data_IF_509918945162
#
_entry.id   IF_509918945162
#
_cell.length_a   1.000
_cell.length_b   1.000
_cell.length_c   1.000
_cell.angle_alpha   90.00
_cell.angle_beta   90.00
_cell.angle_gamma   90.00
#
_symmetry.space_group_name_H-M   'P 1'
#
loop_
_entity.id
_entity.type
_entity.pdbx_description
1 polymer ?
#
# COMPACT_ATOMS: atom_id res chain seq x y z
N UNK A 1 31.66 28.14 -26.16
CA UNK A 1 30.71 27.77 -25.87
C UNK A 1 30.78 26.53 -24.81
N UNK A 2 30.72 26.64 -23.86
CA UNK A 2 30.87 25.70 -22.52
C UNK A 2 29.33 24.72 -22.92
N UNK A 3 29.61 23.13 -22.94
CA UNK A 3 27.98 22.00 -23.63
C UNK A 3 27.85 21.86 -21.82
N UNK A 4 26.53 22.38 -21.52
CA UNK A 4 25.79 22.54 -20.45
C UNK A 4 25.60 20.66 -20.31
N UNK A 5 25.74 19.71 -19.04
CA UNK A 5 25.51 18.76 -18.82
C UNK A 5 24.07 18.08 -18.93
N UNK A 6 24.02 17.09 -19.20
CA UNK A 6 22.34 16.71 -19.12
C UNK A 6 22.06 16.01 -17.61
N UNK A 7 22.69 15.77 -16.83
CA UNK A 7 22.60 15.71 -15.61
C UNK A 7 22.08 17.45 -14.95
N UNK A 8 22.03 18.23 -15.25
CA UNK A 8 21.46 19.50 -14.47
C UNK A 8 19.65 19.58 -15.17
N UNK A 9 20.03 19.05 -16.19
CA UNK A 9 18.60 19.45 -16.99
C UNK A 9 17.67 18.62 -16.35
N UNK A 10 18.15 17.03 -16.21
CA UNK A 10 17.52 16.14 -15.32
C UNK A 10 17.14 16.22 -13.99
N UNK A 11 17.82 16.46 -13.49
CA UNK A 11 17.69 16.90 -11.75
C UNK A 11 16.65 18.12 -11.73
N UNK A 12 16.77 18.87 -12.63
CA UNK A 12 15.91 20.22 -12.53
C UNK A 12 13.61 19.28 -13.29
N UNK A 13 14.41 18.49 -13.84
CA UNK A 13 13.45 17.50 -14.27
C UNK A 13 12.52 16.86 -13.11
N UNK A 14 13.39 15.89 -12.59
CA UNK A 14 12.75 15.01 -11.72
C UNK A 14 12.45 16.02 -9.95
N UNK A 15 12.90 17.23 -9.92
CA UNK A 15 12.87 18.25 -8.90
C UNK A 15 11.38 18.69 -9.13
N UNK A 16 11.42 19.12 -10.64
CA UNK A 16 10.11 19.78 -10.69
C UNK A 16 8.98 18.78 -11.34
N UNK A 17 8.88 17.29 -11.28
CA UNK A 17 7.98 16.34 -11.04
C UNK A 17 7.48 15.97 -9.68
N UNK A 18 8.48 15.91 -8.56
CA UNK A 18 8.56 15.80 -7.46
C UNK A 18 7.79 16.92 -6.60
N UNK A 19 8.02 18.18 -7.41
CA UNK A 19 6.81 19.28 -6.77
C UNK A 19 5.71 19.52 -7.07
N UNK A 20 5.62 18.73 -8.64
CA UNK A 20 4.39 18.71 -9.06
C UNK A 20 3.61 17.46 -8.37
N UNK A 21 4.20 16.12 -7.95
CA UNK A 21 3.63 15.10 -7.15
C UNK A 21 3.48 15.90 -5.38
N UNK A 22 3.51 17.14 -4.84
CA UNK A 22 3.58 17.26 -3.82
C UNK A 22 2.90 18.56 -3.23
N UNK A 23 2.11 19.19 -4.61
CA UNK A 23 0.58 19.97 -4.41
C UNK A 23 -0.32 20.04 -5.57
N UNK A 24 -1.04 19.77 -5.30
CA UNK A 24 -2.36 20.24 -6.17
C UNK A 24 -2.73 19.82 -7.93
N UNK A 25 -3.86 18.96 -8.08
CA UNK A 25 -4.04 18.49 -9.42
C UNK A 25 -4.78 19.27 -10.70
N UNK A 26 -4.36 21.00 -10.32
CA UNK A 26 -4.36 21.68 -10.99
C UNK A 26 -3.11 22.29 -12.15
N UNK A 27 -3.20 21.17 -13.05
CA UNK A 27 -2.49 21.50 -14.66
C UNK A 27 -3.00 20.74 -15.60
N UNK A 28 -4.18 21.22 -16.03
CA UNK A 28 -5.25 20.41 -17.43
C UNK A 28 -4.20 21.65 -17.78
N UNK A 29 -4.25 21.00 -19.73
CA UNK A 29 -4.07 21.80 -20.61
C UNK A 29 -3.18 22.28 -21.19
N UNK A 30 -1.27 22.35 -20.39
CA UNK A 30 -0.24 23.49 -21.17
C UNK A 30 1.21 22.60 -20.91
N UNK A 31 1.14 22.17 -19.35
CA UNK A 31 2.30 22.00 -19.00
C UNK A 31 2.70 19.97 -19.15
N UNK A 32 1.56 19.24 -18.93
CA UNK A 32 1.85 17.64 -19.61
C UNK A 32 2.42 17.46 -20.77
N UNK A 33 1.85 18.13 -21.98
CA UNK A 33 1.95 17.87 -22.99
C UNK A 33 3.82 18.26 -23.38
N UNK A 34 4.11 19.70 -22.79
CA UNK A 34 5.53 19.94 -23.03
C UNK A 34 6.44 19.37 -22.24
N UNK A 35 6.29 18.87 -21.02
CA UNK A 35 7.00 17.57 -20.13
C UNK A 35 6.94 16.43 -20.77
N UNK A 36 6.10 16.21 -21.49
CA UNK A 36 6.31 14.84 -22.42
C UNK A 36 6.87 14.90 -23.55
N UNK A 37 6.56 15.91 -24.35
CA UNK A 37 7.79 16.47 -25.48
C UNK A 37 8.65 16.68 -25.46
N UNK A 38 9.23 16.80 -23.72
CA UNK A 38 10.81 17.08 -23.55
C UNK A 38 11.52 15.84 -23.11
N UNK A 39 10.31 15.30 -21.96
CA UNK A 39 11.28 13.57 -21.98
C UNK A 39 10.85 12.25 -23.16
N UNK A 40 10.41 12.90 -23.73
CA UNK A 40 10.01 11.45 -25.36
C UNK A 40 11.42 12.50 -25.98
N UNK A 41 11.92 13.33 -26.27
CA UNK A 41 13.19 13.87 -26.28
C UNK A 41 14.83 13.99 -25.57
N UNK A 42 14.57 13.35 -24.51
CA UNK A 42 15.60 12.93 -23.82
C UNK A 42 16.53 11.70 -23.92
N UNK A 43 17.67 11.85 -23.69
CA UNK A 43 18.78 10.94 -23.84
C UNK A 43 18.43 9.52 -23.26
N UNK A 44 18.79 8.19 -24.02
CA UNK A 44 17.90 6.94 -22.99
C UNK A 44 18.50 6.36 -21.38
N UNK A 45 19.54 7.29 -21.37
CA UNK A 45 20.01 7.66 -20.54
C UNK A 45 19.25 8.28 -19.06
N UNK A 46 18.45 9.26 -19.84
CA UNK A 46 17.84 10.33 -18.77
C UNK A 46 16.75 9.37 -18.67
N UNK A 47 15.98 8.48 -19.60
CA UNK A 47 14.57 8.31 -19.49
C UNK A 47 15.07 7.15 -18.46
N UNK A 48 16.36 6.13 -18.18
CA UNK A 48 16.59 5.07 -17.46
C UNK A 48 17.27 5.40 -16.23
N UNK A 49 17.05 6.77 -16.14
CA UNK A 49 17.73 7.55 -14.71
C UNK A 49 16.23 7.63 -14.11
N UNK A 50 15.45 8.52 -14.78
CA UNK A 50 13.79 8.46 -14.65
C UNK A 50 13.15 7.36 -13.80
N UNK A 51 13.24 6.03 -14.80
CA UNK A 51 12.63 5.00 -14.30
C UNK A 51 13.27 4.28 -13.35
N UNK A 52 14.28 4.15 -12.68
CA UNK A 52 15.25 3.98 -11.14
C UNK A 52 14.98 4.48 -10.44
N UNK A 53 14.51 5.78 -10.52
CA UNK A 53 14.62 6.90 -9.33
C UNK A 53 13.03 7.15 -8.96
N UNK A 54 11.89 7.62 -10.11
CA UNK A 54 10.81 7.15 -10.29
C UNK A 54 9.93 6.61 -11.38
N UNK A 55 9.64 5.44 -11.10
CA UNK A 55 8.88 4.52 -12.14
C UNK A 55 7.37 5.52 -12.12
N UNK A 56 6.94 5.70 -11.38
CA UNK A 56 5.52 6.02 -10.84
C UNK A 56 5.33 7.41 -12.26
N UNK A 57 6.65 8.23 -12.38
CA UNK A 57 6.66 9.10 -13.35
C UNK A 57 6.97 9.06 -14.96
N UNK A 58 7.59 7.85 -15.47
CA UNK A 58 7.83 6.86 -16.34
C UNK A 58 6.13 6.47 -17.25
N UNK A 59 5.56 6.01 -16.20
CA UNK A 59 4.36 5.45 -16.36
C UNK A 59 2.92 7.02 -16.66
N UNK A 60 2.75 7.46 -15.75
CA UNK A 60 2.59 8.81 -15.88
C UNK A 60 2.64 9.99 -17.38
N UNK A 61 3.93 9.61 -17.71
CA UNK A 61 4.51 10.12 -19.14
C UNK A 61 4.28 9.59 -20.18
N UNK A 62 4.16 8.34 -20.38
CA UNK A 62 3.82 7.25 -21.52
C UNK A 62 5.14 6.97 -21.78
N UNK A 63 6.65 6.72 -21.14
CA UNK A 63 7.82 6.07 -21.62
C UNK A 63 8.24 5.05 -21.94
N UNK A 64 8.29 4.73 -22.96
CA UNK A 64 9.07 3.23 -23.13
C UNK A 64 10.06 2.96 -22.59
N UNK A 65 10.09 1.88 -22.21
CA UNK A 65 11.29 1.00 -20.62
C UNK A 65 12.42 1.66 -21.47
N UNK A 66 13.58 1.66 -21.48
CA UNK A 66 14.95 1.50 -21.65
C UNK A 66 15.91 0.20 -21.50
N UNK A 67 15.04 -0.83 -21.45
CA UNK A 67 15.83 -2.29 -21.42
C UNK A 67 16.54 -2.73 -22.78
N UNK A 68 17.80 -2.97 -22.79
CA UNK A 68 18.34 -3.59 -24.25
C UNK A 68 17.79 -4.89 -23.92
N UNK A 69 17.16 -5.52 -24.96
CA UNK A 69 16.54 -6.48 -25.86
C UNK A 69 17.64 -7.57 -25.23
N UNK A 70 17.26 -8.56 -24.14
CA UNK A 70 18.32 -8.85 -23.46
C UNK A 70 18.21 -10.13 -25.19
N UNK A 71 19.49 -10.85 -25.30
CA UNK A 71 19.73 -11.89 -26.59
C UNK A 71 18.85 -12.68 -26.42
N UNK A 72 17.86 -13.23 -27.16
CA UNK A 72 16.51 -14.02 -27.40
C UNK A 72 17.92 -15.37 -27.33
N UNK A 73 17.46 -16.42 -26.32
CA UNK A 73 18.58 -17.51 -26.53
C UNK A 73 17.35 -18.12 -27.70
N UNK A 74 18.02 -18.53 -28.86
CA UNK A 74 17.29 -19.21 -30.17
C UNK A 74 16.36 -19.71 -29.74
N UNK A 75 15.13 -18.98 -30.64
CA UNK A 75 13.91 -19.38 -30.63
C UNK A 75 13.54 -21.13 -30.56
N UNK A 76 13.49 -22.04 -29.49
CA UNK A 76 12.74 -23.23 -29.47
C UNK A 76 11.35 -22.58 -29.13
N UNK A 77 10.89 -23.01 -30.86
CA UNK A 77 9.59 -23.26 -31.16
C UNK A 77 8.56 -23.06 -29.40
N UNK A 78 8.26 -22.58 -29.00
CA UNK A 78 7.45 -22.18 -27.38
C UNK A 78 6.45 -22.36 -28.19
N UNK A 79 5.51 -23.37 -27.83
CA UNK A 79 3.99 -22.94 -28.24
C UNK A 79 3.38 -21.44 -27.73
N UNK A 80 2.42 -21.13 -28.71
CA UNK A 80 1.91 -19.96 -28.74
C UNK A 80 1.58 -19.64 -27.30
N UNK A 81 1.83 -18.37 -26.83
CA UNK A 81 1.24 -18.13 -25.85
C UNK A 81 -0.32 -18.36 -25.50
N UNK A 82 -1.02 -18.73 -24.48
CA UNK A 82 -2.35 -19.05 -24.40
C UNK A 82 -2.86 -17.27 -24.16
N UNK A 83 -3.62 -17.07 -24.99
CA UNK A 83 -4.58 -16.27 -25.36
C UNK A 83 -4.90 -15.48 -23.60
N UNK A 84 -4.56 -14.42 -23.41
CA UNK A 84 -4.78 -14.15 -21.86
C UNK A 84 -6.54 -14.12 -21.98
N UNK A 85 -7.40 -14.74 -20.72
CA UNK A 85 -9.09 -14.45 -20.72
C UNK A 85 -9.29 -13.35 -20.56
N UNK A 86 -10.23 -12.74 -21.20
CA UNK A 86 -10.65 -11.75 -21.00
C UNK A 86 -12.14 -11.69 -19.94
N UNK A 87 -11.18 -10.51 -19.10
CA UNK A 87 -12.08 -10.01 -18.30
C UNK A 87 -13.93 -9.76 -18.62
N UNK A 88 -13.95 -10.99 -17.43
CA UNK A 88 -15.96 -10.60 -17.74
C UNK A 88 -16.40 -9.02 -16.93
N UNK A 89 -17.61 -8.51 -17.26
CA UNK A 89 -18.40 -7.51 -17.16
C UNK A 89 -18.41 -7.37 -15.02
N UNK A 90 -18.59 -8.56 -14.69
CA UNK A 90 -18.31 -8.68 -13.34
C UNK A 90 -17.11 -8.71 -12.37
N UNK A 91 -15.96 -9.16 -13.44
CA UNK A 91 -14.68 -9.24 -12.80
C UNK A 91 -14.41 -7.24 -12.54
N UNK A 92 -14.72 -6.98 -13.69
CA UNK A 92 -14.77 -5.60 -14.10
C UNK A 92 -15.72 -4.86 -12.77
N UNK A 93 -16.81 -5.47 -12.67
CA UNK A 93 -17.43 -4.43 -11.33
C UNK A 93 -17.02 -4.88 -10.15
N UNK A 94 -16.05 -6.13 -10.12
CA UNK A 94 -15.50 -5.93 -8.50
C UNK A 94 -14.37 -5.35 -8.86
N UNK A 95 -13.57 -5.04 -9.67
CA UNK A 95 -12.47 -4.27 -9.87
C UNK A 95 -12.76 -3.19 -9.24
N UNK A 96 -13.90 -2.37 -9.94
CA UNK A 96 -14.13 -0.85 -9.65
C UNK A 96 -14.95 -0.65 -8.02
N UNK A 97 -15.60 -2.05 -7.39
CA UNK A 97 -16.46 -1.86 -6.38
C UNK A 97 -15.52 -2.02 -5.20
N UNK A 98 -14.07 -2.51 -5.18
CA UNK A 98 -12.73 -2.66 -4.29
C UNK A 98 -12.33 -1.35 -4.32
N UNK A 99 -11.89 -0.38 -5.69
CA UNK A 99 -11.01 0.46 -5.89
C UNK A 99 -12.13 1.82 -5.09
N UNK A 100 -13.22 1.77 -4.84
CA UNK A 100 -14.54 3.06 -4.35
C UNK A 100 -14.78 2.52 -2.98
N UNK A 101 -14.05 1.39 -2.53
CA UNK A 101 -14.07 1.38 -1.05
C UNK A 101 -12.37 1.78 -0.57
N UNK A 102 -11.24 1.74 -1.79
CA UNK A 102 -10.14 1.89 -1.09
C UNK A 102 -10.35 3.62 -1.13
N UNK A 103 -11.43 4.45 -1.98
CA UNK A 103 -11.10 6.08 -1.82
C UNK A 103 -11.19 6.56 -0.78
N UNK A 104 -12.19 5.50 0.01
CA UNK A 104 -12.88 5.80 0.91
C UNK A 104 -12.04 5.82 2.44
N UNK A 105 -10.94 5.50 2.33
CA UNK A 105 -9.38 5.67 3.04
C UNK A 105 -8.63 6.96 3.11
N UNK A 106 -8.94 7.77 2.35
CA UNK A 106 -8.60 9.12 1.60
C UNK A 106 -9.65 10.21 2.10
N UNK A 107 -9.02 11.37 2.75
CA UNK A 107 -10.09 12.57 2.78
C UNK A 107 -9.28 13.76 2.86
N UNK A 108 -9.19 14.65 2.18
CA UNK A 108 -9.16 16.05 1.74
C UNK A 108 -9.30 17.18 2.89
N UNK A 109 -7.84 17.82 3.44
CA UNK A 109 -8.18 18.26 4.57
C UNK A 109 -7.51 19.80 4.02
N UNK A 110 -8.36 20.79 4.43
CA UNK A 110 -7.88 22.47 4.70
C UNK A 110 -7.32 22.74 5.63
N UNK A 111 -5.54 22.45 6.14
CA UNK A 111 -5.04 22.67 7.37
C UNK A 111 -4.21 24.15 7.34
N UNK A 112 -4.36 25.28 7.68
CA UNK A 112 -4.50 26.73 7.59
C UNK A 112 -4.19 26.64 6.03
N UNK A 113 -3.19 27.45 5.43
CA UNK A 113 -3.40 27.90 4.24
C UNK A 113 -3.15 26.62 3.11
N UNK A 114 -2.99 25.32 3.32
CA UNK A 114 -2.61 24.09 2.98
C UNK A 114 -4.04 23.37 2.62
N UNK A 115 -4.14 22.34 1.11
CA UNK A 115 -5.13 21.29 1.22
C UNK A 115 -3.93 20.38 1.32
N UNK A 116 -4.34 19.34 1.82
CA UNK A 116 -4.03 17.97 2.59
C UNK A 116 -4.57 16.45 2.46
N UNK A 117 -3.99 15.77 1.47
CA UNK A 117 -5.14 14.69 1.17
C UNK A 117 -4.58 13.70 2.05
N UNK A 118 -5.42 13.02 3.59
CA UNK A 118 -4.70 12.72 4.83
C UNK A 118 -5.88 11.38 4.15
N UNK A 119 -4.71 10.19 4.79
CA UNK A 119 -5.02 8.50 4.35
C UNK A 119 -5.05 8.04 5.75
N UNK A 120 -5.94 6.92 5.76
CA UNK A 120 -5.98 6.38 6.86
C UNK A 120 -4.64 5.73 7.53
N UNK A 121 -4.43 6.14 8.99
CA UNK A 121 -2.99 5.30 9.16
C UNK A 121 -3.42 3.92 9.48
N UNK A 122 -1.79 3.54 9.80
CA UNK A 122 -2.14 1.80 9.88
C UNK A 122 -2.07 1.52 11.68
N UNK A 123 -3.00 0.71 11.80
CA UNK A 123 -3.42 0.28 13.09
C UNK A 123 -3.04 -0.93 14.16
N UNK A 124 -2.20 -2.16 13.67
CA UNK A 124 -1.89 -3.16 14.76
C UNK A 124 -0.63 -3.40 14.51
N UNK A 125 0.41 -2.69 15.17
CA UNK A 125 1.87 -3.53 15.27
C UNK A 125 1.76 -4.29 16.44
N UNK A 126 1.61 -5.16 16.41
CA UNK A 126 2.97 -5.97 17.49
C UNK A 126 4.07 -5.71 17.98
N UNK A 127 4.81 -4.99 16.77
CA UNK A 127 5.89 -4.29 16.65
C UNK A 127 5.88 -2.95 18.11
N UNK A 128 5.16 -2.21 18.34
CA UNK A 128 4.90 -1.34 18.86
C UNK A 128 4.78 -1.35 20.80
N UNK A 129 5.51 -2.67 20.69
CA UNK A 129 5.37 -3.14 22.25
C UNK A 129 6.45 -2.67 23.00
N UNK A 130 6.43 -2.20 24.72
CA UNK A 130 8.05 -2.05 25.53
C UNK A 130 8.15 -3.54 26.14
N UNK A 131 8.93 -3.30 26.81
CA UNK A 131 9.85 -4.08 27.68
C UNK A 131 8.70 -4.39 28.85
N UNK A 132 8.09 -3.40 29.38
CA UNK A 132 6.93 -3.43 30.20
C UNK A 132 5.91 -3.88 30.36
N UNK A 133 5.55 -4.43 28.98
CA UNK A 133 4.14 -4.60 28.05
C UNK A 133 2.92 -3.80 27.90
N UNK A 134 3.77 -2.13 27.76
CA UNK A 134 2.78 -1.59 26.98
C UNK A 134 2.31 -2.08 25.63
N UNK A 135 1.41 -2.04 25.11
CA UNK A 135 0.96 -2.00 23.32
C UNK A 135 0.12 -0.64 23.16
N UNK A 136 0.52 -0.35 21.88
CA UNK A 136 -0.38 0.97 21.25
C UNK A 136 -1.82 -0.15 20.79
N UNK A 137 -2.66 0.66 22.01
CA UNK A 137 -4.52 0.49 21.84
C UNK A 137 -5.05 1.59 20.63
N UNK A 138 -5.58 0.96 19.76
CA UNK A 138 -6.19 1.85 18.58
C UNK A 138 -7.51 1.78 18.82
N UNK A 139 -8.40 3.01 18.28
CA UNK A 139 -9.59 3.31 18.16
C UNK A 139 -10.31 2.73 17.41
N UNK A 140 -11.43 1.90 18.13
CA UNK A 140 -11.65 0.58 17.66
C UNK A 140 -10.45 -0.54 17.15
N UNK A 141 -10.34 -0.92 18.34
CA UNK A 141 -8.96 -1.94 17.71
C UNK A 141 -8.79 -2.26 16.45
N UNK A 142 -8.54 -1.30 15.63
CA UNK A 142 -7.56 -0.96 14.19
C UNK A 142 -8.88 -1.69 13.77
N UNK A 143 -9.98 -2.24 13.51
CA UNK A 143 -11.07 -2.55 12.80
C UNK A 143 -12.29 -1.83 12.43
N UNK A 144 -11.85 0.05 12.77
CA UNK A 144 -12.55 0.51 12.32
C UNK A 144 -13.30 0.77 10.52
N UNK A 145 -14.57 1.42 10.43
CA UNK A 145 -14.82 1.15 9.04
C UNK A 145 -14.65 2.87 8.62
N UNK A 146 -14.17 3.44 7.80
CA UNK A 146 -13.92 4.78 7.32
C UNK A 146 -15.47 5.72 7.35
N UNK A 147 -16.35 5.61 7.34
CA UNK A 147 -17.37 5.87 8.34
C UNK A 147 -17.48 5.85 9.92
N UNK A 148 -16.69 5.33 10.12
CA UNK A 148 -16.62 5.58 11.75
C UNK A 148 -15.19 6.15 12.04
N UNK A 149 -14.24 5.92 11.55
CA UNK A 149 -13.14 6.87 11.65
C UNK A 149 -12.88 8.09 11.24
N UNK A 150 -13.63 8.93 10.43
CA UNK A 150 -13.47 9.72 9.71
C UNK A 150 -14.60 10.66 10.65
N UNK A 151 -15.51 10.42 11.33
CA UNK A 151 -16.34 11.37 12.32
C UNK A 151 -15.16 11.59 13.99
N UNK A 152 -14.37 10.38 13.77
CA UNK A 152 -13.70 10.81 15.00
C UNK A 152 -12.71 11.51 14.53
N UNK A 153 -11.93 11.42 13.42
CA UNK A 153 -10.69 12.33 12.94
C UNK A 153 -10.42 13.23 12.49
N UNK A 154 -12.20 13.82 12.12
CA UNK A 154 -12.56 14.92 11.66
C UNK A 154 -12.46 15.96 13.71
N UNK A 155 -13.02 15.62 14.43
CA UNK A 155 -13.44 15.88 15.43
C UNK A 155 -11.46 15.93 15.79
N UNK A 156 -11.05 15.33 16.07
CA UNK A 156 -9.16 15.39 16.54
C UNK A 156 -8.27 16.24 15.71
N UNK A 157 -8.94 16.75 14.59
CA UNK A 157 -7.96 17.61 13.28
C UNK A 157 -8.54 18.87 13.56
N UNK A 158 -10.25 18.96 14.13
CA UNK A 158 -10.57 20.53 14.88
C UNK A 158 -10.07 20.59 16.29
N UNK A 159 -9.41 19.90 17.11
CA UNK A 159 -8.93 20.19 18.20
C UNK A 159 -8.27 21.21 18.35
N UNK A 160 -8.08 21.71 19.61
CA UNK A 160 -6.77 22.96 20.31
C UNK A 160 -6.00 22.43 19.95
N UNK A 161 -5.46 20.77 20.35
CA UNK A 161 -4.73 19.76 20.45
C UNK A 161 -3.48 19.82 18.92
N UNK A 162 -4.04 19.46 18.12
CA UNK A 162 -3.86 19.53 16.62
C UNK A 162 -3.50 20.67 16.19
N UNK A 163 -4.61 21.57 16.09
CA UNK A 163 -3.70 22.88 16.17
C UNK A 163 -2.59 23.74 16.58
N UNK A 164 -2.25 23.43 17.81
CA UNK A 164 -1.26 23.56 18.68
C UNK A 164 -0.02 22.89 18.41
N UNK A 165 -0.20 21.37 17.45
CA UNK A 165 0.64 20.24 17.06
C UNK A 165 1.12 21.40 15.87
N UNK A 166 0.31 21.49 14.90
CA UNK A 166 0.61 21.93 13.34
C UNK A 166 1.06 23.05 13.17
N UNK A 167 1.01 24.17 14.43
CA UNK A 167 2.15 25.40 14.41
C UNK A 167 3.12 25.22 14.82
N UNK A 168 3.57 24.63 15.79
CA UNK A 168 4.43 23.78 15.89
C UNK A 168 5.64 23.47 14.88
N UNK A 169 4.83 22.26 14.44
CA UNK A 169 5.50 21.06 13.41
C UNK A 169 6.16 22.11 12.23
N UNK A 170 4.74 23.04 11.66
CA UNK A 170 5.10 23.68 10.31
C UNK A 170 5.64 25.02 10.67
N UNK A 171 6.00 25.70 11.76
CA UNK A 171 6.48 26.49 12.04
C UNK A 171 8.19 26.24 11.57
N UNK A 172 8.62 27.73 11.12
CA UNK A 172 10.25 27.87 10.39
C UNK A 172 11.24 27.06 11.70
N UNK A 173 12.48 27.09 11.07
CA UNK A 173 13.81 26.33 11.93
C UNK A 173 13.34 24.65 12.12
N UNK A 174 14.98 24.21 12.02
CA UNK A 174 15.38 22.82 12.31
C UNK A 174 15.00 22.11 13.76
N UNK A 175 13.45 21.32 13.46
CA UNK A 175 13.39 20.68 15.22
C UNK A 175 13.88 19.25 14.87
N UNK A 176 13.00 18.67 15.89
CA UNK A 176 13.09 16.96 16.16
C UNK A 176 11.91 16.87 17.01
N UNK A 177 10.32 16.20 16.34
CA UNK A 177 9.71 15.98 16.81
C UNK A 177 9.28 14.52 17.32
N UNK A 178 9.30 14.88 18.55
CA UNK A 178 9.38 13.25 19.78
C UNK A 178 7.98 12.75 19.76
N UNK A 179 7.60 12.03 19.96
CA UNK A 179 6.74 10.97 19.81
C UNK A 179 6.70 9.97 21.19
N UNK A 180 5.97 10.27 22.32
CA UNK A 180 5.70 9.27 23.31
C UNK A 180 4.31 8.14 22.86
N UNK A 181 4.47 7.64 22.31
CA UNK A 181 2.94 6.53 21.81
C UNK A 181 2.52 5.88 23.79
N UNK A 182 2.69 5.30 24.70
CA UNK A 182 2.42 5.79 26.35
C UNK A 182 1.65 7.06 26.30
N UNK A 183 2.31 7.94 26.49
CA UNK A 183 1.47 9.24 26.82
C UNK A 183 0.27 9.74 25.71
N UNK A 184 0.46 9.55 24.79
CA UNK A 184 -0.14 9.93 23.61
C UNK A 184 -0.02 11.15 23.39
N UNK A 185 1.28 11.72 23.59
CA UNK A 185 1.94 13.01 23.24
C UNK A 185 3.02 13.21 22.44
N UNK A 186 3.23 14.41 21.83
CA UNK A 186 4.69 14.80 21.38
C UNK A 186 5.04 15.82 21.97
N UNK A 187 6.76 15.95 21.80
CA UNK A 187 7.27 16.96 22.12
C UNK A 187 8.17 17.84 21.06
N UNK A 188 8.89 18.96 20.81
CA UNK A 188 9.46 19.50 19.78
C UNK A 188 10.27 20.40 20.76
N UNK A 189 11.86 19.26 19.85
CA UNK A 189 13.40 19.89 20.08
C UNK A 189 13.62 20.81 19.36
N UNK A 190 14.58 21.80 19.80
CA UNK A 190 15.10 22.65 18.95
C UNK A 190 16.84 22.83 19.74
N UNK A 191 17.27 21.99 20.15
CA UNK A 191 18.22 21.59 20.68
C UNK A 191 19.38 20.41 19.44
N UNK A 192 20.88 21.44 19.66
CA UNK A 192 21.64 21.48 18.48
C UNK A 192 22.07 19.65 18.73
N UNK A 193 22.34 19.31 19.85
CA UNK A 193 22.92 18.02 19.93
C UNK A 193 21.91 16.50 19.56
N UNK A 194 20.44 16.58 19.82
CA UNK A 194 19.75 15.70 19.18
C UNK A 194 19.91 16.30 17.59
N UNK A 195 19.43 16.96 16.77
CA UNK A 195 19.53 17.02 15.71
C UNK A 195 21.03 16.65 15.29
N UNK A 196 22.01 17.34 15.55
CA UNK A 196 23.21 16.45 15.20
C UNK A 196 23.43 14.74 15.10
N UNK A 197 22.96 14.25 15.81
CA UNK A 197 23.08 13.13 16.03
C UNK A 197 21.77 12.40 15.15
N UNK A 198 20.85 12.97 14.82
CA UNK A 198 20.08 12.27 14.36
C UNK A 198 20.46 12.61 12.81
N UNK A 199 21.38 13.46 12.71
CA UNK A 199 22.04 13.79 11.07
C UNK A 199 23.07 12.61 10.96
N UNK A 200 23.39 12.42 11.94
CA UNK A 200 24.90 11.10 12.11
C UNK A 200 24.21 10.20 12.09
N UNK A 201 23.04 9.37 11.49
CA UNK A 201 22.03 8.31 11.40
C UNK A 201 21.83 7.53 13.03
N UNK A 202 22.19 8.33 14.29
CA UNK A 202 22.27 8.06 15.52
C UNK A 202 21.18 7.93 16.31
N UNK A 203 19.96 7.03 15.91
CA UNK A 203 18.79 7.23 15.72
C UNK A 203 18.31 6.75 17.50
N UNK A 204 17.95 7.69 18.52
CA UNK A 204 18.24 7.63 19.89
C UNK A 204 16.21 6.94 20.22
N UNK A 205 15.58 6.30 19.09
CA UNK A 205 13.92 5.79 19.43
C UNK A 205 14.15 4.50 19.80
N UNK A 206 13.02 4.28 20.08
CA UNK A 206 12.37 2.71 20.91
C UNK A 206 11.07 2.33 20.16
N UNK A 207 10.97 1.48 20.25
CA UNK A 207 9.17 1.02 19.93
C UNK A 207 8.05 2.04 19.56
N UNK A 208 8.39 2.20 21.31
CA UNK A 208 7.59 3.06 21.49
C UNK A 208 7.54 4.69 21.89
N UNK A 209 9.07 5.57 21.57
CA UNK A 209 9.03 6.40 20.91
C UNK A 209 9.61 7.29 19.84
N UNK A 210 9.45 7.75 19.04
CA UNK A 210 9.51 7.72 18.02
C UNK A 210 10.58 9.18 17.95
N UNK A 211 11.29 10.04 16.93
CA UNK A 211 11.65 10.79 16.97
C UNK A 211 11.51 11.17 15.19
N UNK A 212 11.23 12.47 15.12
CA UNK A 212 11.00 12.80 13.37
C UNK A 212 12.04 14.19 13.41
N UNK A 213 13.18 14.34 12.50
CA UNK A 213 13.49 15.34 12.67
C UNK A 213 12.67 16.18 11.03
N UNK A 214 12.86 17.57 11.70
CA UNK A 214 12.17 18.23 10.56
C UNK A 214 12.69 19.59 10.01
N UNK A 215 13.07 20.05 8.81
CA UNK A 215 14.42 21.05 8.21
C UNK A 215 13.00 22.41 8.24
N UNK A 216 12.61 22.80 9.07
CA UNK A 216 11.71 24.32 9.01
C UNK A 216 10.69 23.99 7.50
N UNK A 217 10.36 22.86 7.14
CA UNK A 217 9.59 22.61 6.04
C UNK A 217 7.69 23.01 6.33
N UNK A 218 6.65 23.73 5.96
CA UNK A 218 5.59 23.66 6.29
C UNK A 218 5.02 21.98 6.82
N UNK A 219 3.71 21.98 7.52
CA UNK A 219 3.50 20.87 7.67
C UNK A 219 2.89 19.95 6.52
N UNK A 220 3.22 18.75 6.25
CA UNK A 220 2.78 17.75 5.36
C UNK A 220 1.67 16.51 5.95
N UNK A 221 1.26 15.92 4.70
CA UNK A 221 0.03 14.35 5.11
C UNK A 221 1.17 13.54 6.13
N UNK A 222 2.62 13.72 5.51
CA UNK A 222 3.00 12.51 7.20
C UNK A 222 3.04 12.96 8.00
N UNK A 223 2.99 14.49 8.79
CA UNK A 223 3.14 14.85 9.70
C UNK A 223 1.38 14.69 10.40
N UNK A 224 0.19 15.13 9.83
CA UNK A 224 -0.69 14.98 9.74
C UNK A 224 -1.04 13.27 10.49
N UNK A 225 -0.62 12.40 9.46
CA UNK A 225 -0.63 10.90 9.61
C UNK A 225 0.17 10.41 11.01
N UNK A 226 1.42 11.33 11.20
CA UNK A 226 2.14 10.82 12.57
C UNK A 226 1.36 11.23 13.66
N UNK A 227 0.85 12.19 13.98
CA UNK A 227 -0.21 12.49 15.06
C UNK A 227 -1.16 11.97 15.42
N UNK A 228 -2.20 11.26 13.94
CA UNK A 228 -3.37 10.54 13.97
C UNK A 228 -2.61 8.90 14.47
N UNK A 229 -1.67 8.80 14.31
CA UNK A 229 -0.82 7.27 14.31
C UNK A 229 -0.80 7.63 16.03
N UNK A 230 0.20 8.71 16.39
CA UNK A 230 0.87 8.17 17.75
C UNK A 230 0.22 9.29 19.02
N UNK A 231 -0.90 10.46 18.78
CA UNK A 231 -1.56 10.99 19.34
C UNK A 231 -2.93 10.20 19.35
N UNK A 232 -3.67 10.42 18.31
CA UNK A 232 -4.93 9.76 18.14
C UNK A 232 -5.01 8.38 18.67
N UNK A 233 -4.01 7.79 18.26
CA UNK A 233 -4.11 6.09 18.11
C UNK A 233 -5.03 5.97 17.15
N UNK A 234 -5.77 6.46 15.96
CA UNK A 234 -6.30 5.93 15.17
C UNK A 234 -5.74 5.25 13.45
N UNK A 235 -6.24 4.59 13.27
CA UNK A 235 -6.01 3.65 11.85
C UNK A 235 -6.84 2.65 11.73
N UNK A 236 -6.47 1.94 10.78
CA UNK A 236 -6.90 0.45 10.72
C UNK A 236 -5.84 -0.93 10.18
N UNK A 237 -6.36 -2.32 10.70
CA UNK A 237 -5.07 -3.38 10.21
C UNK A 237 -5.08 -4.12 8.90
N UNK A 238 -4.31 -4.83 8.86
CA UNK A 238 -3.76 -5.21 7.37
C UNK A 238 -5.40 -5.78 7.17
N UNK A 239 -5.84 -6.76 8.63
CA UNK A 239 -7.10 -7.56 8.24
C UNK A 239 -8.39 -6.93 8.15
N UNK A 240 -8.63 -5.93 9.35
CA UNK A 240 -9.57 -5.16 9.12
C UNK A 240 -10.15 -4.26 8.08
N UNK A 241 -8.66 -3.80 7.30
CA UNK A 241 -8.86 -3.43 5.95
C UNK A 241 -9.62 -4.71 4.90
N UNK A 242 -8.82 -5.76 4.52
CA UNK A 242 -8.88 -6.46 3.79
C UNK A 242 -10.50 -7.05 3.94
N UNK A 243 -10.89 -7.14 5.45
CA UNK A 243 -12.03 -7.65 5.93
C UNK A 243 -12.81 -6.40 5.11
N UNK A 244 -13.06 -4.61 5.00
CA UNK A 244 -13.66 -4.08 4.87
C UNK A 244 -14.63 -4.33 3.10
N UNK A 245 -12.96 -4.40 2.42
CA UNK A 245 -12.80 -4.65 1.26
C UNK A 245 -13.92 -5.75 0.97
N UNK A 246 -13.86 -7.01 1.04
CA UNK A 246 -14.71 -8.48 1.27
C UNK A 246 -15.63 -8.19 1.35
N UNK A 247 -16.27 -7.30 2.69
CA UNK A 247 -17.56 -7.08 3.09
C UNK A 247 -18.41 -6.25 2.06
N UNK A 248 -17.29 -5.14 1.12
CA UNK A 248 -18.35 -4.40 0.25
C UNK A 248 -18.45 -5.24 -1.10
N UNK A 249 -17.30 -5.99 -1.06
CA UNK A 249 -17.94 -7.11 -2.81
C UNK A 249 -18.86 -8.03 -2.18
N UNK A 250 -19.31 -8.54 -0.89
CA UNK A 250 -20.10 -9.36 -0.60
C UNK A 250 -21.71 -8.42 -0.43
N UNK A 251 -21.64 -7.58 0.11
CA UNK A 251 -22.76 -6.78 -0.07
C UNK A 251 -22.83 -5.93 -1.37
N UNK A 252 -22.20 -6.35 -2.39
CA UNK A 252 -22.62 -5.90 -3.57
C UNK A 252 -23.57 -6.95 -4.32
N UNK A 253 -23.11 -7.97 -4.02
CA UNK A 253 -23.70 -9.41 -4.25
C UNK A 253 -24.85 -10.10 -3.15
N UNK A 254 -25.66 -9.52 -3.10
CA UNK A 254 -26.77 -9.50 -1.61
C UNK A 254 -26.40 -10.48 -0.87
N UNK A 255 -24.52 -10.20 -0.29
CA UNK A 255 -24.26 -11.08 0.71
C UNK A 255 -23.86 -10.52 2.36
N UNK A 256 -24.48 -10.42 2.89
CA UNK A 256 -24.69 -9.56 4.17
C UNK A 256 -23.53 -10.99 5.56
N UNK A 257 -22.26 -10.53 5.26
CA UNK A 257 -21.25 -11.41 5.79
C UNK A 257 -20.86 -11.32 7.25
N UNK A 258 -21.56 -10.06 7.96
CA UNK A 258 -21.58 -10.55 9.14
C UNK A 258 -22.83 -11.10 10.13
N UNK A 259 -24.15 -11.35 8.95
CA UNK A 259 -25.06 -12.02 9.66
C UNK A 259 -24.28 -13.48 9.22
N UNK A 260 -24.07 -13.81 8.40
CA UNK A 260 -23.51 -15.27 8.27
C UNK A 260 -22.43 -15.49 8.83
N UNK A 261 -21.66 -14.81 9.15
CA UNK A 261 -20.35 -15.12 10.70
C UNK A 261 -20.84 -14.70 11.99
N UNK A 262 -22.01 -14.27 12.01
CA UNK A 262 -22.45 -13.90 13.72
C UNK A 262 -22.50 -15.12 13.62
N UNK A 263 -23.82 -16.05 13.16
CA UNK A 263 -24.27 -17.33 13.45
C UNK A 263 -23.11 -18.33 13.49
N UNK A 264 -22.15 -18.72 12.42
CA UNK A 264 -20.96 -19.47 13.06
C UNK A 264 -19.99 -18.98 14.26
N UNK A 265 -19.64 -17.70 13.91
CA UNK A 265 -18.76 -17.29 15.44
C UNK A 265 -19.50 -17.06 16.90
N UNK A 266 -20.35 -17.17 16.40
CA UNK A 266 -21.44 -17.51 17.77
C UNK A 266 -21.29 -16.20 18.68
N UNK A 267 -21.47 -15.19 17.74
CA UNK A 267 -21.14 -13.24 18.29
C UNK A 267 -22.53 -12.44 17.42
N UNK A 268 -23.29 -11.45 17.56
CA UNK A 268 -23.82 -10.49 17.50
C UNK A 268 -23.18 -10.64 15.97
N UNK A 269 -23.93 -10.01 14.75
CA UNK A 269 -23.23 -9.61 13.70
C UNK A 269 -22.32 -8.62 14.02
N UNK A 270 -22.52 -7.68 14.61
CA UNK A 270 -21.94 -6.08 14.94
C UNK A 270 -20.50 -6.24 15.24
N UNK A 271 -20.26 -7.64 15.93
CA UNK A 271 -19.30 -8.17 16.68
C UNK A 271 -18.01 -8.75 15.56
N UNK A 272 -18.87 -9.21 14.72
CA UNK A 272 -17.99 -10.46 14.10
C UNK A 272 -16.85 -9.33 13.43
N UNK A 273 -16.82 -8.36 13.14
CA UNK A 273 -15.79 -7.61 12.50
C UNK A 273 -14.54 -7.33 14.04
N UNK A 274 -15.00 -6.81 15.24
CA UNK A 274 -13.92 -7.03 16.23
C UNK A 274 -13.10 -8.03 15.83
N UNK A 275 -13.90 -9.28 15.30
CA UNK A 275 -13.09 -10.93 15.69
C UNK A 275 -12.54 -10.89 15.04
N UNK A 276 -12.30 -10.88 13.77
CA UNK A 276 -11.58 -10.93 12.44
C UNK A 276 -10.34 -10.35 12.77
N UNK A 277 -9.18 -10.93 12.71
CA UNK A 277 -8.06 -11.46 12.69
C UNK A 277 -7.25 -12.07 11.53
N UNK A 278 -5.93 -11.96 11.50
CA UNK A 278 -4.79 -13.03 10.22
C UNK A 278 -5.47 -14.38 10.75
N UNK A 279 -5.77 -14.81 11.75
CA UNK A 279 -6.51 -16.42 11.97
C UNK A 279 -7.63 -16.33 11.08
N UNK A 280 -8.27 -15.84 10.61
CA UNK A 280 -9.47 -15.96 10.05
C UNK A 280 -9.54 -15.88 8.67
N UNK A 281 -8.31 -15.71 8.25
CA UNK A 281 -8.04 -15.98 6.47
C UNK A 281 -7.10 -17.19 6.94
N UNK A 282 -6.56 -17.65 7.38
CA UNK A 282 -5.67 -19.28 7.62
C UNK A 282 -6.53 -19.98 7.18
N UNK A 283 -6.41 -20.52 5.80
CA UNK A 283 -6.77 -21.82 5.37
C UNK A 283 -7.39 -22.96 6.06
N UNK A 284 -6.30 -23.26 7.31
CA UNK A 284 -6.52 -24.68 8.08
C UNK A 284 -7.92 -23.90 8.98
N UNK A 285 -8.45 -22.52 8.90
CA UNK A 285 -9.89 -22.52 9.89
C UNK A 285 -11.21 -22.87 8.68
N UNK A 286 -10.93 -23.19 7.17
CA UNK A 286 -11.78 -23.53 6.38
C UNK A 286 -12.81 -22.44 6.27
N UNK A 287 -12.47 -20.99 6.79
CA UNK A 287 -13.48 -19.97 5.89
C UNK A 287 -12.81 -19.54 4.49
N UNK A 288 -11.24 -19.77 4.33
CA UNK A 288 -10.92 -19.54 3.20
C UNK A 288 -10.51 -20.35 2.32
N UNK A 289 -10.27 -20.52 1.36
CA UNK A 289 -9.50 -21.43 0.45
C UNK A 289 -8.09 -21.20 -0.35
N UNK A 290 -7.34 -22.00 -0.19
CA UNK A 290 -5.68 -21.36 -1.05
C UNK A 290 -5.93 -21.97 -2.19
N UNK A 291 -5.71 -20.73 -2.75
CA UNK A 291 -5.39 -20.42 -4.57
C UNK A 291 -3.93 -20.97 -5.14
N UNK A 292 -4.10 -21.15 -5.96
CA UNK A 292 -2.62 -21.34 -6.80
C UNK A 292 -1.93 -19.89 -6.99
N UNK A 293 -1.03 -19.83 -6.63
CA UNK A 293 -0.18 -17.91 -6.87
C UNK A 293 -0.02 -17.94 -8.26
N UNK A 294 -0.26 -18.61 -9.87
CA UNK A 294 -0.08 -18.56 -10.69
C UNK A 294 -0.67 -17.12 -11.14
N UNK A 295 -0.34 -16.60 -11.71
CA UNK A 295 -0.74 -15.13 -12.71
C UNK A 295 -1.94 -15.65 -13.35
N UNK A 296 -2.17 -16.64 -13.80
CA UNK A 296 -3.46 -16.93 -14.74
C UNK A 296 -4.77 -17.36 -13.88
N UNK A 297 -4.39 -17.78 -12.64
CA UNK A 297 -5.23 -18.61 -11.57
C UNK A 297 -6.01 -17.15 -10.90
N UNK A 298 -5.01 -15.67 -10.63
CA UNK A 298 -5.64 -15.46 -9.38
C UNK A 298 -6.73 -13.92 -10.10
N UNK A 299 -7.51 -14.23 -9.16
CA UNK A 299 -8.33 -12.86 -9.58
C UNK A 299 -8.42 -11.87 -8.66
N UNK A 300 -9.38 -10.14 -8.77
CA UNK A 300 -9.88 -9.34 -8.30
C UNK A 300 -10.01 -10.52 -6.80
N UNK A 301 -10.19 -9.53 -5.74
CA UNK A 301 -10.97 -10.13 -3.73
C UNK A 301 -9.77 -11.52 -3.66
N UNK A 302 -8.86 -11.91 -4.29
CA UNK A 302 -8.24 -12.77 -3.82
C UNK A 302 -7.07 -12.20 -2.22
N UNK A 303 -6.57 -12.77 -1.95
CA UNK A 303 -5.67 -12.34 -0.62
C UNK A 303 -4.76 -12.23 -0.55
N UNK A 304 -3.57 -11.78 -0.48
CA UNK A 304 -2.26 -12.17 -0.76
C UNK A 304 -1.77 -12.64 0.46
N UNK A 305 -1.39 -13.26 1.51
CA UNK A 305 -1.15 -13.58 3.18
C UNK A 305 0.31 -13.37 3.18
N UNK A 306 1.01 -12.99 4.29
CA UNK A 306 2.29 -13.34 4.11
C UNK A 306 2.57 -13.73 5.95
N UNK A 307 3.41 -14.57 5.81
CA UNK A 307 3.96 -15.34 6.57
C UNK A 307 4.98 -15.18 7.72
N UNK A 308 5.06 -14.90 9.07
CA UNK A 308 5.80 -14.84 9.82
C UNK A 308 6.97 -15.83 10.17
N UNK A 309 8.17 -15.25 10.82
CA UNK A 309 9.17 -16.58 11.41
C UNK A 309 8.46 -17.88 12.40
N UNK A 310 7.49 -17.48 13.16
CA UNK A 310 6.46 -18.38 14.15
C UNK A 310 5.60 -19.24 12.66
N UNK A 311 5.53 -19.17 11.73
CA UNK A 311 4.72 -20.07 11.06
C UNK A 311 2.98 -19.57 10.68
N UNK A 312 3.05 -18.41 11.85
CA UNK A 312 1.60 -17.78 11.69
C UNK A 312 1.73 -16.50 10.46
N UNK A 313 -0.05 -16.00 10.08
CA UNK A 313 0.45 -14.77 9.00
C UNK A 313 0.19 -13.72 10.01
N UNK A 314 1.26 -12.49 9.17
CA UNK A 314 1.58 -11.37 9.64
C UNK A 314 1.00 -10.30 9.31
N UNK A 315 0.48 -10.69 8.17
CA UNK A 315 -0.24 -9.83 6.79
C UNK A 315 -0.86 -9.57 5.83
N UNK A 316 -1.87 -9.14 5.43
CA UNK A 316 -2.59 -9.65 4.44
C UNK A 316 -3.02 -8.31 3.42
N UNK A 317 -2.89 -8.63 1.81
CA UNK A 317 -3.44 -7.64 1.26
C UNK A 317 -4.49 -8.05 0.56
N UNK A 318 -5.37 -7.19 -0.48
CA UNK A 318 -6.09 -8.12 -1.29
C UNK A 318 -6.03 -7.13 -2.87
N UNK A 319 -6.04 -8.88 -3.68
CA UNK A 319 -5.68 -8.01 -5.47
C UNK A 319 -7.32 -7.14 -5.41
N UNK A 320 -6.72 -5.94 -5.98
CA UNK A 320 -7.55 -5.01 -6.61
C UNK A 320 -8.13 -5.00 -7.91
N UNK A 321 -7.36 -5.52 -8.99
CA UNK A 321 -7.14 -5.29 -10.34
C UNK A 321 -5.88 -6.51 -10.56
N UNK A 322 -6.32 -7.23 -12.18
CA UNK A 322 -5.21 -7.71 -12.62
C UNK A 322 -5.08 -7.85 -14.17
N UNK A 323 -4.08 -6.88 -14.74
CA UNK A 323 -4.36 -6.22 -15.83
C UNK A 323 -3.08 -7.40 -16.72
N UNK A 324 -3.43 -8.87 -17.66
CA UNK A 324 -2.78 -9.35 -18.16
C UNK A 324 -2.39 -9.32 -19.40
N UNK A 325 -2.69 -8.38 -20.22
CA UNK A 325 -2.46 -7.79 -21.50
C UNK A 325 -1.33 -6.48 -21.28
N UNK A 326 -1.08 -6.03 -20.21
CA UNK A 326 -0.07 -5.34 -19.97
C UNK A 326 0.80 -5.39 -18.19
N UNK A 327 0.60 -6.76 -18.16
CA UNK A 327 1.56 -7.48 -17.23
C UNK A 327 1.21 -6.94 -15.84
N UNK A 328 0.36 -6.59 -15.44
CA UNK A 328 0.49 -5.51 -13.67
C UNK A 328 -0.57 -6.15 -13.24
N UNK A 329 -0.48 -6.32 -11.84
CA UNK A 329 -1.31 -6.98 -10.88
C UNK A 329 -1.08 -5.84 -10.06
N UNK A 330 -2.18 -5.09 -9.55
CA UNK A 330 -2.58 -4.05 -8.32
C UNK A 330 -3.62 -4.39 -6.88
N UNK A 331 -2.44 -4.76 -6.29
CA UNK A 331 -2.93 -5.29 -5.01
C UNK A 331 -2.98 -4.03 -4.10
N UNK A 332 -3.92 -4.04 -2.80
CA UNK A 332 -3.85 -3.16 -1.93
C UNK A 332 -3.30 -3.29 -0.18
N UNK A 333 -3.30 -2.69 0.34
CA UNK A 333 -2.64 -3.15 2.18
C UNK A 333 -2.93 -1.93 2.48
N UNK A 334 -2.44 -2.46 4.27
CA UNK A 334 -2.63 -1.11 5.01
C UNK A 334 -1.24 -1.91 5.87
N UNK A 335 -0.47 -1.21 5.60
CA UNK A 335 0.79 -1.24 6.39
C UNK A 335 1.74 0.23 6.86
N UNK A 336 2.58 0.57 7.90
CA UNK A 336 3.16 1.14 8.22
C UNK A 336 4.96 0.69 7.97
N UNK A 337 5.16 -0.36 7.23
CA UNK A 337 6.27 -1.03 6.79
C UNK A 337 6.19 -0.73 4.92
N UNK A 338 6.20 0.47 5.11
CA UNK A 338 6.52 1.28 3.25
C UNK A 338 7.12 2.50 3.58
N UNK A 339 7.24 3.08 1.97
CA UNK A 339 8.06 4.41 2.07
C UNK A 339 6.85 5.21 2.80
N UNK A 340 7.72 6.81 3.12
CA UNK A 340 6.67 7.55 4.45
C UNK A 340 5.77 8.10 3.43
N UNK A 341 5.29 8.30 2.08
CA UNK A 341 4.09 8.52 1.46
C UNK A 341 3.37 7.00 0.96
N UNK A 342 3.70 6.27 1.87
CA UNK A 342 2.81 4.87 1.54
C UNK A 342 2.15 4.42 2.96
N UNK A 343 2.72 4.60 3.89
CA UNK A 343 2.37 4.24 5.15
C UNK A 343 0.59 4.07 5.52
N UNK A 344 0.24 3.73 6.03
CA UNK A 344 -0.91 2.91 6.19
C UNK A 344 -1.65 2.32 5.19
N UNK A 345 -2.86 2.80 4.75
CA UNK A 345 -3.41 2.20 3.38
C UNK A 345 -2.95 2.82 1.82
N UNK A 346 -2.64 1.88 1.33
CA UNK A 346 -1.95 2.35 0.31
C UNK A 346 -2.18 1.04 -1.22
N UNK A 347 -1.31 1.69 -2.45
CA UNK A 347 -1.56 0.52 -3.40
C UNK A 347 -0.33 0.06 -3.42
N UNK A 348 0.11 -0.79 -4.16
CA UNK A 348 0.80 -1.45 -4.72
C UNK A 348 0.73 -2.41 -5.92
N UNK A 349 2.11 -2.67 -6.55
CA UNK A 349 2.24 -3.13 -8.06
C UNK A 349 3.18 -4.31 -8.10
N UNK A 350 2.50 -5.46 -8.80
CA UNK A 350 3.37 -6.44 -9.53
C UNK A 350 3.57 -6.68 -10.80
N UNK A 351 4.61 -6.36 -11.51
CA UNK A 351 4.45 -6.79 -13.07
C UNK A 351 5.45 -7.85 -13.34
N UNK A 352 4.16 -8.78 -14.26
CA UNK A 352 4.90 -9.83 -14.87
C UNK A 352 4.62 -10.09 -16.84
N UNK A 353 5.74 -10.54 -17.34
CA UNK A 353 5.81 -10.78 -18.45
C UNK A 353 4.28 -11.42 -18.56
N UNK A 354 3.56 -10.62 -19.94
CA UNK A 354 2.21 -10.88 -20.52
C UNK A 354 2.44 -12.28 -21.65
N UNK A 355 3.92 -12.98 -22.02
CA UNK A 355 3.59 -14.38 -22.44
C UNK A 355 3.98 -15.11 -21.46
N UNK A 356 3.79 -15.15 -20.28
CA UNK A 356 4.45 -16.02 -19.29
C UNK A 356 3.30 -15.87 -18.21
N UNK A 357 1.94 -16.25 -18.25
CA UNK A 357 0.79 -16.24 -17.76
C UNK A 357 0.75 -17.46 -16.52
N UNK A 358 1.75 -18.39 -16.82
CA UNK A 358 1.19 -19.31 -15.97
C UNK A 358 2.75 -19.73 -14.67
N UNK A 359 3.31 -18.22 -14.44
CA UNK A 359 4.35 -18.44 -13.91
C UNK A 359 3.49 -17.94 -12.29
N UNK A 360 4.81 -18.38 -11.27
CA UNK A 360 3.60 -17.44 -9.94
C UNK A 360 4.40 -16.65 -9.09
N UNK A 361 3.84 -15.89 -8.54
CA UNK A 361 3.90 -15.11 -8.02
C UNK A 361 5.56 -14.61 -6.92
N UNK A 362 6.03 -15.82 -6.89
CA UNK A 362 7.56 -16.47 -6.42
C UNK A 362 8.66 -16.24 -7.72
N UNK A 363 8.16 -16.67 -8.72
CA UNK A 363 9.25 -16.27 -10.15
C UNK A 363 9.73 -15.24 -9.98
N UNK A 364 11.07 -15.48 -10.59
CA UNK A 364 12.12 -14.60 -10.60
C UNK A 364 12.03 -13.37 -11.58
N UNK A 365 10.91 -13.52 -12.53
CA UNK A 365 11.04 -12.74 -13.63
C UNK A 365 9.67 -12.04 -12.73
N UNK A 366 9.14 -12.19 -11.68
CA UNK A 366 7.79 -11.80 -11.71
C UNK A 366 8.81 -10.50 -10.32
N UNK A 367 8.15 -9.01 -10.81
CA UNK A 367 8.57 -7.94 -9.79
C UNK A 367 7.97 -7.17 -8.88
N UNK A 368 7.65 -7.06 -7.54
CA UNK A 368 7.19 -6.47 -6.69
C UNK A 368 7.82 -4.96 -6.63
N UNK A 369 6.55 -4.17 -6.78
CA UNK A 369 7.88 -2.53 -6.74
C UNK A 369 7.25 -2.25 -5.44
N UNK A 370 6.48 -2.48 -4.37
CA UNK A 370 6.48 -1.97 -2.83
C UNK A 370 7.85 -2.53 -2.30
N UNK A 371 8.27 -1.01 -1.88
CA UNK A 371 9.64 -1.15 -0.49
C UNK A 371 8.75 -0.98 0.53
N UNK A 372 9.57 -2.41 1.24
CA UNK A 372 9.77 -2.19 2.31
C UNK A 372 10.38 -1.03 3.15
N UNK A 373 10.09 -0.29 4.25
CA UNK A 373 11.37 0.65 5.12
C UNK A 373 10.37 0.52 6.54
N UNK A 374 11.64 0.92 7.48
CA UNK A 374 10.77 1.47 8.44
C UNK A 374 9.70 2.46 8.58
N UNK A 375 8.79 2.38 9.58
CA UNK A 375 7.66 3.00 9.53
C UNK A 375 8.17 4.28 10.02
N UNK A 376 9.24 4.53 10.67
CA UNK A 376 9.70 5.98 10.85
C UNK A 376 11.26 6.11 10.57
N UNK A 377 11.43 6.94 9.69
CA UNK A 377 12.62 7.69 9.64
C UNK A 377 13.88 7.23 10.55
N UNK A 378 14.82 6.62 10.81
CA UNK A 378 16.13 5.86 11.10
C UNK A 378 15.88 4.90 12.22
N UNK A 379 14.62 4.33 12.01
CA UNK A 379 13.94 3.51 12.68
C UNK A 379 14.75 2.35 12.16
N UNK A 380 15.20 0.75 12.90
CA UNK A 380 15.64 -0.60 12.24
C UNK A 380 14.65 -1.23 11.10
N UNK A 381 15.35 -1.59 9.83
CA UNK A 381 14.47 -2.23 9.07
C UNK A 381 14.48 -3.57 9.85
N UNK A 382 13.08 -3.99 9.97
CA UNK A 382 12.66 -5.01 11.15
C UNK A 382 13.58 -6.14 10.76
N UNK A 383 13.53 -6.55 9.57
CA UNK A 383 13.85 -8.32 8.55
C UNK A 383 14.62 -7.99 7.44
N UNK A 384 15.77 -7.54 7.23
CA UNK A 384 16.02 -7.20 5.72
C UNK A 384 15.66 -6.98 4.50
N UNK A 385 14.07 -7.33 4.47
CA UNK A 385 13.56 -6.92 3.38
C UNK A 385 13.48 -5.80 2.66
N UNK A 386 13.42 -5.67 1.55
CA UNK A 386 13.66 -4.72 0.72
C UNK A 386 12.39 -4.58 -0.45
N UNK A 387 11.78 -5.04 -0.21
CA UNK A 387 10.53 -5.32 -0.94
C UNK A 387 9.66 -6.65 -0.10
N UNK A 388 8.53 -6.44 -1.04
CA UNK A 388 6.73 -7.49 -0.62
C UNK A 388 7.40 -8.75 -1.44
N UNK A 389 8.20 -8.90 -2.15
CA UNK A 389 9.06 -10.18 -2.29
C UNK A 389 9.18 -10.77 -1.70
N UNK A 390 10.40 -9.95 -0.94
CA UNK A 390 11.46 -10.59 0.09
C UNK A 390 10.19 -11.63 1.22
N UNK A 391 9.31 -10.45 1.46
CA UNK A 391 8.59 -10.99 2.40
C UNK A 391 7.73 -12.29 2.05
N UNK A 392 7.44 -11.77 0.60
CA UNK A 392 6.40 -12.92 0.41
C UNK A 392 7.19 -14.30 0.45
N UNK A 393 8.39 -14.13 -0.39
CA UNK A 393 9.58 -16.00 -0.40
C UNK A 393 9.86 -15.75 1.09
N UNK A 394 10.03 -15.25 1.59
CA UNK A 394 10.30 -15.62 3.47
C UNK A 394 9.41 -16.69 4.25
N UNK A 395 10.52 -17.46 5.14
CA UNK A 395 9.91 -18.75 5.51
C UNK A 395 8.92 -19.52 4.83
N UNK A 396 9.94 -20.41 3.51
CA UNK A 396 9.76 -21.17 2.85
C UNK A 396 9.62 -22.49 3.66
N UNK A 397 10.54 -22.92 4.92
CA UNK A 397 10.50 -23.95 5.92
C UNK A 397 9.23 -23.98 6.49
N UNK A 398 8.96 -22.67 7.05
CA UNK A 398 7.10 -22.72 7.75
C UNK A 398 5.73 -22.64 6.71
N UNK A 399 5.95 -23.06 5.55
CA UNK A 399 4.57 -23.21 4.76
C UNK A 399 5.18 -22.17 3.69
N UNK A 400 5.68 -20.96 3.65
CA UNK A 400 5.82 -20.10 2.91
C UNK A 400 4.46 -19.25 2.76
N UNK A 401 4.64 -17.70 2.03
CA UNK A 401 3.63 -16.82 1.99
C UNK A 401 2.27 -17.51 1.04
N UNK A 402 0.95 -16.88 0.82
CA UNK A 402 0.05 -17.31 0.35
C UNK A 402 -1.12 -16.96 -0.47
N UNK A 403 -1.56 -17.36 -1.44
CA UNK A 403 -2.83 -16.84 -1.64
C UNK A 403 -4.18 -17.43 -1.21
N UNK A 404 -5.36 -17.07 -0.79
CA UNK A 404 -6.16 -17.40 -0.92
C UNK A 404 -7.56 -16.63 -1.22
N UNK A 405 -8.77 -17.42 -0.87
CA UNK A 405 -10.08 -16.95 -1.51
C UNK A 405 -10.87 -17.21 -0.37
N UNK A 406 -11.28 -16.07 -0.01
CA UNK A 406 -13.07 -16.32 0.70
C UNK A 406 -14.12 -16.88 0.55
N UNK A 407 -14.33 -17.95 0.74
CA UNK A 407 -15.26 -19.36 0.24
C UNK A 407 -16.50 -18.45 -0.34
N UNK A 408 -17.54 -17.67 0.76
CA UNK A 408 -18.35 -17.47 0.99
C UNK A 408 -18.73 -16.03 -0.11
N UNK A 409 -17.55 -15.29 -0.30
CA UNK A 409 -17.21 -14.40 -1.13
C UNK A 409 -17.58 -15.30 -2.66
N UNK A 410 -16.62 -16.10 -3.00
CA UNK A 410 -15.93 -16.67 -4.08
C UNK A 410 -17.16 -17.52 -4.47
N UNK A 411 -18.45 -17.67 -3.56
CA UNK A 411 -19.47 -18.58 -4.01
C UNK A 411 -20.58 -17.37 -4.35
N UNK A 412 -20.49 -16.37 -3.91
CA UNK A 412 -21.50 -15.76 -4.44
C UNK A 412 -21.05 -14.53 -5.90
N UNK A 413 -19.43 -14.75 -6.03
CA UNK A 413 -19.33 -13.90 -7.39
C UNK A 413 -19.43 -14.98 -8.29
N UNK A 414 -19.29 -16.12 -8.31
CA UNK A 414 -19.21 -17.62 -9.16
C UNK A 414 -20.80 -18.15 -9.03
N UNK A 415 -21.83 -17.25 -8.66
CA UNK A 415 -23.04 -17.09 -8.69
C UNK A 415 -23.86 -16.32 -9.76
N UNK A 416 -23.02 -15.21 -9.63
CA UNK A 416 -23.45 -14.32 -10.27
C UNK A 416 -22.76 -14.16 -12.03
N UNK A 417 -21.37 -14.76 -11.71
CA UNK A 417 -20.64 -15.22 -13.29
C UNK A 417 -20.37 -16.46 -12.71
N UNK A 418 -20.62 -17.55 -13.85
CA UNK A 418 -20.15 -19.14 -12.76
C UNK A 418 -18.45 -19.05 -13.98
N UNK A 419 -18.18 -18.66 -14.74
CA UNK A 419 -16.70 -18.35 -15.45
C UNK A 419 -16.09 -17.42 -14.62
N UNK A 420 -16.31 -16.55 -13.67
CA UNK A 420 -15.49 -15.95 -12.62
C UNK A 420 -14.10 -16.28 -12.00
N UNK A 421 -14.03 -17.41 -12.23
CA UNK A 421 -12.84 -18.25 -11.72
C UNK A 421 -12.09 -19.36 -12.59
N UNK A 422 -13.08 -19.05 -13.97
CA UNK A 422 -12.24 -20.42 -14.69
C UNK A 422 -10.91 -19.36 -15.76
N UNK A 423 -9.85 -20.07 -15.36
CA UNK A 423 -8.39 -19.52 -15.62
C UNK A 423 -8.80 -20.31 -17.40
N UNK A 424 -9.69 -20.44 -18.35
CA UNK A 424 -9.31 -20.87 -19.27
C UNK A 424 -10.85 -20.07 -20.14
N UNK A 425 -11.26 -19.93 -21.22
CA UNK A 425 -12.11 -19.57 -21.53
C UNK A 425 -11.98 -21.15 -22.80
N UNK A 426 -12.79 -22.33 -22.75
CA UNK A 426 -12.88 -23.10 -23.65
C UNK A 426 -13.03 -22.90 -25.36
N UNK A 427 -11.97 -23.18 -26.09
CA UNK A 427 -12.29 -22.50 -27.52
C UNK A 427 -13.32 -22.41 -28.01
N UNK A 428 -14.26 -21.45 -28.56
CA UNK A 428 -15.23 -20.97 -29.25
C UNK A 428 -16.36 -20.15 -28.36
N UNK A 429 -15.92 -19.86 -27.52
CA UNK A 429 -16.95 -18.85 -26.88
C UNK A 429 -16.53 -17.65 -26.74
N UNK A 430 -16.81 -16.91 -28.17
CA UNK A 430 -16.81 -15.63 -28.50
C UNK A 430 -18.57 -14.66 -28.76
#
# INVERSE_FOLDING_TARGET
>A
MKRRTPKRALLLLIAAANMLLGGSWYLDGRLLPRLQGGLQRASATAKLLLWEKAPQLGDLLGLAEPYPTAPQPAAALRPPAPLPRGKTAEELQVEALIDAVFQEYFRDYSIGARTLTVRMPFALNGEREDARGYSQDFFLDGKGTPARLWPYIDAVLASRSFAGYAAKVGGPGDKVVAFSLPRRSYQVHTEGLLLEALDQDSYPGTPTRIFLPRNGEPLSEADVYNYLYAVARVGVDCSGFAWYVLEAVARAYGLELEQVLGETLRVAPRAVRGRIGLWFFDPAQDYTERVSDRIDELRPADLILFRGSDGTFKHSAVIQSIDLERGIIRYLQSTDWATEIERGVHRSIIRFDPLRLTESLDHYSVRWLQQVRPPFPGEREPRNWRTDRDRYLWYPEAGGSQVVRLRLVAAALQAAESRFYTARFPEGAR
#
